data_IF_927819486101
#
_entry.id   IF_927819486101
#
_cell.length_a   1.000
_cell.length_b   1.000
_cell.length_c   1.000
_cell.angle_alpha   90.00
_cell.angle_beta   90.00
_cell.angle_gamma   90.00
#
_symmetry.space_group_name_H-M   'P 1'
#
loop_
_entity.id
_entity.type
_entity.pdbx_description
1 polymer ?
#
# COMPACT_ATOMS: atom_id res chain seq x y z
N UNK A 1 -13.83 -15.59 22.50
CA UNK A 1 -13.22 -15.51 21.44
C UNK A 1 -13.42 -15.70 19.89
N UNK A 2 -14.50 -15.74 18.96
CA UNK A 2 -14.61 -16.28 18.12
C UNK A 2 -13.70 -15.92 16.73
N UNK A 3 -12.38 -16.53 16.74
CA UNK A 3 -11.26 -16.31 16.13
C UNK A 3 -12.57 -16.46 14.69
N UNK A 4 -13.08 -15.89 14.15
CA UNK A 4 -13.17 -15.43 12.59
C UNK A 4 -12.90 -13.90 11.79
N UNK A 5 -11.73 -13.98 10.91
CA UNK A 5 -12.10 -12.91 10.16
C UNK A 5 -13.02 -13.20 8.83
N UNK A 6 -13.02 -12.35 8.00
CA UNK A 6 -13.63 -12.32 6.69
C UNK A 6 -12.41 -12.17 5.87
N UNK A 7 -12.16 -12.94 5.08
CA UNK A 7 -10.90 -13.29 4.71
C UNK A 7 -11.45 -12.42 2.98
N UNK A 8 -12.14 -12.43 2.59
CA UNK A 8 -12.63 -11.58 1.58
C UNK A 8 -12.97 -10.12 1.52
N UNK A 9 -13.84 -9.90 2.65
CA UNK A 9 -13.94 -8.40 3.05
C UNK A 9 -12.38 -7.96 2.88
N UNK A 10 -11.36 -8.71 4.01
CA UNK A 10 -9.93 -8.32 5.11
C UNK A 10 -9.25 -7.53 3.20
N UNK A 11 -9.21 -8.48 2.66
CA UNK A 11 -8.31 -8.45 1.36
C UNK A 11 -9.33 -7.25 0.42
N UNK A 12 -10.47 -7.01 0.05
CA UNK A 12 -10.86 -6.01 -0.03
C UNK A 12 -10.67 -4.78 0.51
N UNK A 13 -10.37 -4.33 1.55
CA UNK A 13 -9.67 -3.29 2.47
C UNK A 13 -8.28 -3.32 2.02
N UNK A 14 -7.52 -4.11 1.98
CA UNK A 14 -5.98 -4.21 1.27
C UNK A 14 -5.95 -3.14 -0.12
N UNK A 15 -7.19 -4.05 -0.96
CA UNK A 15 -7.65 -3.53 -2.65
C UNK A 15 -7.18 -1.93 -2.27
N UNK A 16 -8.45 -1.67 -1.20
CA UNK A 16 -8.86 -0.10 -1.50
C UNK A 16 -7.94 0.86 -0.92
N UNK A 17 -6.86 0.24 0.04
CA UNK A 17 -6.06 1.07 0.40
C UNK A 17 -4.51 1.26 -0.45
N UNK A 18 -4.22 0.20 -1.04
CA UNK A 18 -3.23 0.28 -2.24
C UNK A 18 -3.85 1.08 -3.55
N UNK A 19 -5.10 1.24 -3.89
CA UNK A 19 -6.13 2.01 -4.65
C UNK A 19 -5.85 3.41 -4.40
N UNK A 20 -6.32 3.70 -3.14
CA UNK A 20 -5.82 5.30 -2.54
C UNK A 20 -4.37 6.01 -2.50
N UNK A 21 -3.41 4.35 -2.22
CA UNK A 21 -1.99 4.74 -1.81
C UNK A 21 -1.59 4.94 -3.86
N UNK A 22 -2.28 4.39 -4.54
CA UNK A 22 -1.75 4.51 -5.88
C UNK A 22 -2.29 6.40 -6.51
N UNK A 23 -3.18 6.65 -6.03
CA UNK A 23 -3.35 7.96 -6.37
C UNK A 23 -2.31 9.49 -5.53
N UNK A 24 -1.00 8.44 -4.88
CA UNK A 24 -0.35 9.08 -4.50
C UNK A 24 0.96 9.70 -5.74
N UNK A 25 0.93 8.41 -6.06
CA UNK A 25 1.74 8.33 -7.27
C UNK A 25 1.60 9.73 -8.56
N UNK A 26 0.16 10.10 -8.54
CA UNK A 26 -0.44 10.82 -9.46
C UNK A 26 -0.25 11.99 -9.02
N UNK A 27 -0.74 12.52 -7.81
CA UNK A 27 0.24 14.03 -6.89
C UNK A 27 1.36 14.16 -6.98
N UNK A 28 2.39 12.96 -6.89
CA UNK A 28 3.72 13.61 -7.10
C UNK A 28 4.24 13.93 -8.28
N UNK A 29 3.30 13.17 -9.59
CA UNK A 29 3.50 13.63 -11.03
C UNK A 29 3.49 14.94 -11.28
N UNK A 30 1.87 15.46 -10.78
CA UNK A 30 1.32 16.23 -10.67
C UNK A 30 1.70 17.70 -10.23
N UNK A 31 2.43 17.57 -8.90
CA UNK A 31 3.59 18.59 -8.33
C UNK A 31 4.74 18.84 -9.11
N UNK A 32 5.63 17.85 -9.36
CA UNK A 32 6.68 17.56 -10.50
C UNK A 32 6.38 18.43 -11.65
N UNK A 33 5.74 18.35 -11.85
CA UNK A 33 5.09 19.09 -13.56
C UNK A 33 4.54 20.29 -13.30
N UNK A 34 3.68 20.73 -12.40
CA UNK A 34 3.45 21.93 -12.11
C UNK A 34 4.81 22.74 -11.62
N UNK A 35 5.66 22.22 -11.17
CA UNK A 35 7.22 23.09 -10.89
C UNK A 35 7.89 23.59 -11.75
N UNK A 36 8.13 22.22 -12.64
CA UNK A 36 8.67 22.31 -13.81
C UNK A 36 7.97 23.58 -14.47
N UNK A 37 6.95 23.65 -15.13
CA UNK A 37 5.69 24.45 -15.40
C UNK A 37 6.03 26.06 -15.37
N UNK A 38 6.15 26.23 -13.73
CA UNK A 38 6.57 27.35 -13.08
C UNK A 38 7.94 27.88 -13.13
N UNK A 39 9.15 27.02 -13.13
CA UNK A 39 10.28 27.19 -13.82
C UNK A 39 10.30 27.86 -15.06
N UNK A 40 9.56 26.80 -16.41
CA UNK A 40 9.72 27.40 -17.25
C UNK A 40 8.93 28.79 -17.76
N UNK A 41 7.36 29.28 -17.39
CA UNK A 41 7.43 30.24 -17.21
C UNK A 41 8.25 31.69 -16.51
N UNK A 42 9.09 31.71 -15.11
CA UNK A 42 9.60 32.45 -14.75
C UNK A 42 11.17 32.78 -16.00
N UNK A 43 11.41 32.37 -16.36
CA UNK A 43 12.75 32.42 -17.49
C UNK A 43 14.09 31.93 -16.17
N UNK A 44 14.96 32.84 -16.89
CA UNK A 44 16.21 32.40 -16.11
C UNK A 44 16.62 33.69 -14.94
N UNK A 45 16.67 32.88 -13.62
CA UNK A 45 16.92 33.65 -12.51
C UNK A 45 16.58 33.67 -11.33
N UNK A 46 17.22 34.18 -10.48
CA UNK A 46 16.85 33.77 -8.76
C UNK A 46 15.56 33.25 -8.56
N UNK A 47 14.47 33.78 -8.85
CA UNK A 47 13.16 33.10 -9.25
C UNK A 47 12.81 31.57 -9.76
N UNK A 48 13.72 31.43 -10.83
CA UNK A 48 13.41 30.11 -11.31
C UNK A 48 14.69 29.18 -10.39
N UNK A 49 15.76 29.86 -9.46
CA UNK A 49 16.36 28.76 -9.01
C UNK A 49 15.81 28.55 -7.30
N UNK A 50 14.97 29.80 -6.67
CA UNK A 50 13.99 29.49 -6.26
C UNK A 50 13.13 28.15 -5.79
N UNK A 51 12.16 28.25 -7.59
CA UNK A 51 11.40 27.08 -7.38
C UNK A 51 12.22 25.41 -7.73
N UNK A 52 13.52 25.48 -8.40
CA UNK A 52 14.42 24.50 -8.56
C UNK A 52 14.19 24.03 -6.57
N UNK A 53 14.43 25.21 -6.25
CA UNK A 53 15.00 24.58 -4.67
C UNK A 53 13.79 23.77 -4.06
N UNK A 54 12.63 24.39 -4.36
CA UNK A 54 11.19 24.30 -3.40
C UNK A 54 10.69 22.52 -4.49
N UNK A 55 11.31 22.76 -5.95
CA UNK A 55 11.01 20.99 -6.72
C UNK A 55 12.28 20.22 -5.77
N UNK A 56 12.95 20.27 -5.43
CA UNK A 56 14.03 19.81 -4.85
C UNK A 56 13.53 19.27 -3.34
N UNK A 57 12.84 19.58 -3.12
CA UNK A 57 12.18 19.66 -1.40
C UNK A 57 11.97 18.10 -0.97
N UNK A 58 12.60 17.83 -0.15
CA UNK A 58 12.04 16.65 0.26
C UNK A 58 10.64 16.08 0.36
N UNK A 59 9.82 17.09 -0.11
CA UNK A 59 8.14 16.53 0.27
C UNK A 59 7.76 14.98 -1.45
N UNK A 60 8.58 15.27 -1.88
CA UNK A 60 8.08 14.41 -2.93
C UNK A 60 8.88 13.06 -2.71
N UNK A 61 10.00 13.37 -1.81
CA UNK A 61 10.13 11.96 -1.68
C UNK A 61 9.74 11.59 0.22
N UNK A 62 9.12 12.32 0.34
CA UNK A 62 8.63 11.99 1.73
C UNK A 62 7.14 11.28 1.11
N UNK A 63 6.23 11.77 0.05
CA UNK A 63 5.10 10.92 -0.32
C UNK A 63 5.45 9.75 -1.25
N UNK A 64 6.56 9.61 -1.62
CA UNK A 64 7.06 8.19 -2.39
C UNK A 64 7.20 7.17 -1.21
N UNK A 65 8.22 7.86 -0.20
CA UNK A 65 7.61 6.85 1.36
C UNK A 65 6.47 6.74 1.56
N UNK A 66 5.41 7.41 1.67
CA UNK A 66 4.02 6.94 2.41
C UNK A 66 3.25 5.97 1.66
N UNK A 67 3.30 5.78 0.50
CA UNK A 67 2.96 5.22 -0.24
C UNK A 67 3.78 3.71 -0.30
N UNK A 68 5.07 3.47 -0.18
CA UNK A 68 5.90 2.77 0.18
C UNK A 68 5.50 2.16 1.92
N UNK A 69 5.42 2.64 2.42
CA UNK A 69 4.83 2.50 3.71
C UNK A 69 3.32 1.97 3.75
N UNK A 70 2.63 2.25 3.05
CA UNK A 70 0.94 1.72 2.48
C UNK A 70 1.26 -0.13 2.25
N UNK A 71 1.99 -0.39 0.85
CA UNK A 71 2.39 -1.54 -0.13
C UNK A 71 2.99 -2.20 1.02
N UNK A 72 4.05 -1.75 2.30
CA UNK A 72 4.41 -3.06 3.35
C UNK A 72 3.18 -3.26 3.94
N UNK A 73 2.13 -2.36 4.47
CA UNK A 73 1.32 -2.66 5.92
C UNK A 73 0.45 -3.59 4.78
N UNK A 74 -0.32 -3.30 3.24
CA UNK A 74 -1.16 -4.04 2.91
C UNK A 74 -0.73 -5.28 2.41
N UNK A 75 0.62 -6.02 1.48
CA UNK A 75 1.32 -7.03 0.89
C UNK A 75 1.50 -7.58 2.83
N UNK A 76 1.81 -7.19 3.91
CA UNK A 76 2.20 -7.80 4.99
C UNK A 76 0.58 -8.26 6.12
N UNK A 77 -0.41 -7.54 5.64
CA UNK A 77 -1.79 -7.98 6.24
C UNK A 77 -2.29 -8.68 5.12
N UNK A 78 -2.02 -8.85 3.88
CA UNK A 78 -2.38 -10.08 2.88
C UNK A 78 -1.76 -11.49 3.55
N UNK A 79 -0.49 -11.88 3.75
CA UNK A 79 0.33 -12.41 4.27
C UNK A 79 -0.62 -13.18 5.03
N UNK A 80 -0.98 -12.56 6.62
CA UNK A 80 -1.31 -12.87 7.75
C UNK A 80 -2.85 -13.38 7.08
N UNK A 81 -3.51 -12.98 6.47
CA UNK A 81 -4.91 -13.51 5.97
C UNK A 81 -4.49 -14.79 5.48
N UNK A 82 -3.52 -14.66 4.75
CA UNK A 82 -3.18 -16.36 3.83
C UNK A 82 -2.76 -17.24 4.53
N UNK A 83 -2.40 -16.76 6.12
CA UNK A 83 -1.68 -17.53 7.42
C UNK A 83 -3.27 -18.05 8.13
N UNK A 84 -4.39 -17.09 7.77
CA UNK A 84 -5.07 -17.27 8.55
C UNK A 84 -5.93 -18.91 7.64
N UNK A 85 -5.82 -18.65 6.91
CA UNK A 85 -7.04 -19.57 5.92
C UNK A 85 -6.21 -20.53 5.62
N UNK A 86 -4.80 -20.88 5.56
CA UNK A 86 -4.52 -22.10 5.99
C UNK A 86 -4.38 -23.03 6.87
N UNK A 87 -4.07 -22.18 8.01
CA UNK A 87 -4.06 -22.81 9.24
C UNK A 87 -5.66 -23.00 9.79
N UNK A 88 -7.02 -22.29 9.15
CA UNK A 88 -8.60 -23.12 9.15
C UNK A 88 -8.40 -24.35 8.42
N UNK A 89 -8.08 -24.50 6.84
CA UNK A 89 -7.96 -25.70 6.70
C UNK A 89 -7.38 -26.83 7.03
N UNK A 90 -6.36 -26.79 7.48
CA UNK A 90 -5.11 -27.33 8.37
C UNK A 90 -6.10 -28.04 9.81
N UNK A 91 -7.18 -26.91 10.34
CA UNK A 91 -7.81 -27.14 11.49
C UNK A 91 -9.07 -27.71 10.98
N UNK A 92 -9.63 -27.95 9.66
CA UNK A 92 -10.76 -28.44 9.14
C UNK A 92 -10.33 -30.39 8.78
N UNK A 93 -8.88 -29.89 8.43
CA UNK A 93 -8.58 -31.47 7.65
C UNK A 93 -8.55 -32.16 8.80
N UNK A 94 -7.60 -31.97 10.31
CA UNK A 94 -7.77 -33.01 10.93
C UNK A 94 -8.90 -32.78 11.49
N UNK A 95 -9.63 -32.30 11.92
CA UNK A 95 -11.11 -31.99 12.63
C UNK A 95 -11.44 -33.55 11.58
N UNK A 96 -11.89 -33.32 10.11
CA UNK A 96 -12.17 -34.63 9.31
C UNK A 96 -11.63 -35.89 9.39
N UNK A 97 -10.36 -35.96 9.61
CA UNK A 97 -9.43 -37.11 10.00
C UNK A 97 -10.06 -37.64 11.21
N UNK A 98 -10.20 -36.87 12.58
CA UNK A 98 -10.43 -37.44 13.81
C UNK A 98 -11.87 -37.79 13.89
N UNK A 99 -13.21 -37.40 13.34
CA UNK A 99 -13.75 -37.38 13.03
C UNK A 99 -14.30 -38.97 12.36
N UNK A 100 -13.48 -39.16 11.16
CA UNK A 100 -13.32 -40.38 10.76
C UNK A 100 -13.00 -41.41 10.54
N UNK A 101 -12.21 -41.29 11.92
CA UNK A 101 -11.10 -42.57 12.58
C UNK A 101 -10.28 -42.85 12.31
N UNK A 102 -9.84 -42.39 11.25
CA UNK A 102 -8.69 -41.92 10.57
C UNK A 102 -7.66 -40.98 11.39
N UNK A 103 -6.95 -41.85 12.89
CA UNK A 103 -5.45 -41.39 13.06
C UNK A 103 -4.99 -40.81 12.29
N UNK A 104 -4.16 -39.68 12.93
CA UNK A 104 -3.08 -39.27 11.87
C UNK A 104 -1.62 -39.98 11.59
#
# INVERSE_FOLDING_TARGET
>A
MTWSIDPPQARGICRTADERAAAIDSIVATTAGAFESAQAAVGDGETATALGEVAADPFLIRLAGMRRMVSTVTETTESVISLYEQTDYEMAAQTQSTMSGLEP
#
